data_IF_124851527992
#
_entry.id   IF_124851527992
#
_cell.length_a   1.000
_cell.length_b   1.000
_cell.length_c   1.000
_cell.angle_alpha   90.00
_cell.angle_beta   90.00
_cell.angle_gamma   90.00
#
_symmetry.space_group_name_H-M   'P 1'
#
loop_
_entity.id
_entity.type
_entity.pdbx_description
1 polymer ?
#
# COMPACT_ATOMS: atom_id res chain seq x y z
N UNK A 1 15.36 11.05 -9.07
CA UNK A 1 16.58 10.36 -8.99
C UNK A 1 16.60 8.95 -8.12
N UNK A 2 16.84 7.85 -8.58
CA UNK A 2 16.27 6.45 -7.87
C UNK A 2 15.99 6.43 -6.73
N UNK A 3 17.54 6.41 -5.69
CA UNK A 3 17.77 7.01 -4.43
C UNK A 3 16.33 7.44 -3.47
N UNK A 4 15.49 8.53 -4.31
CA UNK A 4 14.35 8.76 -3.56
C UNK A 4 13.08 7.74 -3.51
N UNK A 5 13.09 7.03 -4.65
CA UNK A 5 11.99 6.16 -4.78
C UNK A 5 12.18 4.80 -3.88
N UNK A 6 13.74 4.24 -4.29
CA UNK A 6 13.99 3.26 -3.14
C UNK A 6 14.02 3.51 -1.74
N UNK A 7 14.46 4.93 -1.06
CA UNK A 7 13.61 5.05 0.50
C UNK A 7 12.54 5.72 0.51
N UNK A 8 11.52 5.34 -0.50
CA UNK A 8 10.24 5.56 -0.13
C UNK A 8 9.60 4.08 0.11
N UNK A 9 10.41 3.31 -0.91
CA UNK A 9 9.94 1.60 -0.61
C UNK A 9 10.28 1.42 0.27
N UNK A 10 11.44 1.58 0.88
CA UNK A 10 12.23 0.93 1.69
C UNK A 10 11.69 1.18 3.26
N UNK A 11 10.72 2.55 3.30
CA UNK A 11 9.92 3.02 4.57
C UNK A 11 8.41 2.61 4.26
N UNK A 12 8.12 2.31 3.26
CA UNK A 12 6.89 1.33 3.25
C UNK A 12 5.82 2.11 3.85
N UNK A 13 5.86 3.67 3.63
CA UNK A 13 4.83 4.45 4.17
C UNK A 13 4.07 4.99 3.30
N UNK A 14 2.66 5.09 3.11
CA UNK A 14 1.52 5.20 2.26
C UNK A 14 0.67 6.55 2.36
N UNK A 15 0.82 7.25 2.33
CA UNK A 15 -0.21 8.21 2.29
C UNK A 15 -1.49 7.96 1.63
N UNK A 16 -2.94 7.85 2.62
CA UNK A 16 -4.29 7.62 1.96
C UNK A 16 -5.28 9.21 2.60
N UNK A 17 -4.29 10.10 2.56
CA UNK A 17 -5.19 11.56 3.13
C UNK A 17 -4.63 12.71 2.12
N UNK A 18 -4.37 12.55 1.18
CA UNK A 18 -3.86 13.40 0.10
C UNK A 18 -4.58 13.03 -1.27
N UNK A 19 -5.48 13.64 -1.74
CA UNK A 19 -6.06 13.21 -2.90
C UNK A 19 -5.50 12.32 -3.91
N UNK A 20 -6.56 11.77 -4.44
CA UNK A 20 -8.19 11.61 -4.03
C UNK A 20 -8.11 10.17 -3.04
N UNK A 21 -7.30 9.98 -2.22
CA UNK A 21 -7.64 9.11 -1.49
C UNK A 21 -8.90 9.01 -0.43
N UNK A 22 -8.91 10.46 0.26
CA UNK A 22 -10.37 10.83 0.82
C UNK A 22 -11.59 10.50 0.11
N UNK A 23 -11.70 10.88 -0.70
CA UNK A 23 -12.69 10.02 -1.49
C UNK A 23 -13.04 8.49 -1.51
N UNK A 24 -11.99 7.72 -1.84
CA UNK A 24 -12.15 6.32 -1.66
C UNK A 24 -12.63 5.79 -1.06
N UNK A 25 -13.54 4.66 -1.04
CA UNK A 25 -13.84 3.01 0.49
C UNK A 25 -12.58 3.00 0.89
N UNK A 26 -12.94 2.70 2.30
CA UNK A 26 -12.25 2.26 3.23
C UNK A 26 -11.83 1.23 3.13
N UNK A 27 -12.86 0.03 2.63
CA UNK A 27 -12.07 -1.33 2.20
C UNK A 27 -11.53 -1.05 1.42
N UNK A 28 -11.20 -0.27 0.29
CA UNK A 28 -9.99 -0.56 -1.10
C UNK A 28 -9.10 0.14 -0.47
N UNK A 29 -8.53 0.94 0.88
CA UNK A 29 -7.99 0.88 1.42
C UNK A 29 -6.54 0.34 1.96
N UNK A 30 -7.83 -0.36 2.67
CA UNK A 30 -7.49 -1.60 3.70
C UNK A 30 -6.95 -2.34 2.61
N UNK A 31 -8.22 -2.85 1.19
CA UNK A 31 -6.85 -3.73 0.81
C UNK A 31 -5.72 -3.65 -0.03
N UNK A 32 -5.50 -2.16 -0.09
CA UNK A 32 -4.02 -1.54 -0.53
C UNK A 32 -2.70 -1.81 0.11
N UNK A 33 -2.98 -1.51 1.44
CA UNK A 33 -2.43 -1.63 2.62
C UNK A 33 -2.30 -3.29 2.98
N UNK A 34 -2.95 -3.99 2.81
CA UNK A 34 -2.77 -5.45 2.68
C UNK A 34 -1.75 -6.15 1.91
N UNK A 35 -1.86 -5.91 0.61
CA UNK A 35 -1.37 -6.02 -0.57
C UNK A 35 0.43 -4.86 -0.06
N UNK A 36 -0.09 -3.71 0.01
CA UNK A 36 1.38 -3.84 0.03
C UNK A 36 2.40 -3.84 1.61
N UNK A 37 1.91 -4.88 2.49
CA UNK A 37 2.75 -5.11 3.32
C UNK A 37 3.97 -5.89 3.23
N UNK A 38 5.28 -4.99 4.04
CA UNK A 38 6.37 -5.27 4.18
C UNK A 38 6.46 -6.58 4.47
N UNK A 39 5.98 -7.44 5.33
CA UNK A 39 6.14 -8.86 5.92
C UNK A 39 5.56 -9.02 4.15
N UNK A 40 6.29 -10.52 4.01
CA UNK A 40 5.48 -11.05 2.72
C UNK A 40 4.39 -12.45 3.02
N UNK A 41 4.86 -12.70 4.39
CA UNK A 41 4.08 -13.53 5.24
C UNK A 41 2.32 -13.12 5.58
N UNK A 42 2.52 -12.07 5.44
CA UNK A 42 1.37 -11.30 5.93
C UNK A 42 0.80 -10.22 4.62
N UNK A 43 1.09 -10.48 3.71
CA UNK A 43 1.22 -10.01 2.46
C UNK A 43 -0.25 -10.34 1.57
N UNK A 44 -1.27 -10.12 1.57
CA UNK A 44 -2.43 -11.01 0.92
C UNK A 44 -1.70 -11.79 -0.31
N UNK A 45 -1.97 -12.77 -0.65
CA UNK A 45 -1.76 -13.34 -1.78
C UNK A 45 -2.38 -12.92 -3.14
N UNK A 46 -1.97 -13.11 -4.26
CA UNK A 46 -3.05 -12.91 -5.49
C UNK A 46 -4.51 -13.28 -5.47
N UNK A 47 -4.52 -14.53 -4.80
CA UNK A 47 -5.88 -15.50 -4.79
C UNK A 47 -6.84 -14.84 -3.56
N UNK A 48 -6.01 -14.22 -2.73
CA UNK A 48 -7.05 -13.70 -1.44
C UNK A 48 -7.73 -12.44 -1.75
N UNK A 49 -7.41 -11.68 -3.01
CA UNK A 49 -7.85 -10.79 -3.83
C UNK A 49 -8.92 -10.55 -4.65
N UNK A 50 -8.93 -11.83 -5.77
CA UNK A 50 -9.97 -11.86 -6.30
C UNK A 50 -10.93 -12.08 -6.04
#
# INVERSE_FOLDING_TARGET
SEHGIFNAILRGHIDFTSDPWPSISAGAKDLVRKMLNADPKQRLTAFQVL
#
